data_IF_181293552611
#
_entry.id   IF_181293552611
#
_cell.length_a   1.000
_cell.length_b   1.000
_cell.length_c   1.000
_cell.angle_alpha   90.00
_cell.angle_beta   90.00
_cell.angle_gamma   90.00
#
_symmetry.space_group_name_H-M   'P 1'
#
loop_
_entity.id
_entity.type
_entity.pdbx_description
1 polymer ?
#
# COMPACT_ATOMS: atom_id res chain seq x y z
N UNK A 1 -15.71 -14.35 24.17
CA UNK A 1 -15.67 -15.10 22.15
C UNK A 1 -14.25 -14.43 22.02
N UNK A 2 -13.17 -14.83 21.72
CA UNK A 2 -11.90 -14.53 20.96
C UNK A 2 -11.96 -13.80 20.08
N UNK A 3 -11.35 -13.21 19.34
CA UNK A 3 -11.04 -12.65 17.80
C UNK A 3 -10.70 -13.76 16.86
N UNK A 4 -10.36 -15.25 17.48
CA UNK A 4 -9.58 -15.90 16.89
C UNK A 4 -10.82 -17.06 16.65
N UNK A 5 -11.79 -16.75 16.95
CA UNK A 5 -13.38 -17.59 16.55
C UNK A 5 -13.88 -17.11 15.47
N UNK A 6 -13.94 -15.72 16.13
CA UNK A 6 -14.70 -14.88 15.46
C UNK A 6 -14.03 -15.09 13.51
N UNK A 7 -12.67 -14.86 13.11
CA UNK A 7 -12.70 -15.75 12.04
C UNK A 7 -12.68 -16.65 11.06
N UNK A 8 -12.50 -17.89 11.86
CA UNK A 8 -13.40 -18.90 11.79
C UNK A 8 -14.54 -19.08 11.33
N UNK A 9 -15.64 -18.31 12.35
CA UNK A 9 -16.59 -17.72 11.60
C UNK A 9 -17.25 -17.02 10.17
N UNK A 10 -16.11 -17.05 9.69
CA UNK A 10 -16.30 -16.08 8.44
C UNK A 10 -16.82 -16.83 7.27
N UNK A 11 -17.96 -16.82 6.50
CA UNK A 11 -18.48 -16.92 5.26
C UNK A 11 -17.03 -16.92 4.47
N UNK A 12 -16.05 -18.01 3.51
CA UNK A 12 -15.45 -17.37 2.68
C UNK A 12 -15.80 -17.80 0.90
N UNK A 13 -15.74 -16.89 0.43
CA UNK A 13 -16.19 -17.51 -0.94
C UNK A 13 -15.31 -16.82 -1.79
N UNK A 14 -14.54 -18.56 -2.19
CA UNK A 14 -13.39 -17.87 -3.65
C UNK A 14 -14.00 -18.02 -4.82
N UNK A 15 -14.06 -16.86 -5.62
CA UNK A 15 -14.26 -16.66 -7.29
C UNK A 15 -13.59 -16.64 -8.12
N UNK A 16 -12.20 -17.83 -7.83
CA UNK A 16 -11.22 -17.56 -8.63
C UNK A 16 -10.18 -16.93 -9.47
N UNK A 17 -10.15 -16.81 -10.37
CA UNK A 17 -8.94 -15.94 -11.02
C UNK A 17 -9.88 -14.70 -12.15
N UNK A 18 -9.33 -13.46 -11.74
CA UNK A 18 -10.15 -12.75 -13.35
C UNK A 18 -8.77 -12.90 -14.23
N UNK A 19 -9.51 -12.72 -15.18
CA UNK A 19 -8.81 -13.09 -16.85
C UNK A 19 -8.77 -11.46 -17.27
N UNK A 20 -7.92 -12.00 -17.93
CA UNK A 20 -7.03 -10.23 -18.76
C UNK A 20 -5.85 -10.88 -19.32
N UNK A 21 -5.72 -9.64 -20.26
CA UNK A 21 -4.81 -9.58 -21.35
C UNK A 21 -3.37 -10.16 -21.01
N UNK A 22 -2.25 -10.82 -21.53
CA UNK A 22 -1.23 -11.17 -21.03
C UNK A 22 -0.19 -9.94 -21.27
N UNK A 23 1.21 -10.14 -20.58
CA UNK A 23 2.14 -8.98 -20.16
C UNK A 23 2.76 -9.08 -22.07
N UNK A 24 2.41 -8.04 -22.71
CA UNK A 24 3.09 -7.74 -24.02
C UNK A 24 4.70 -7.94 -23.73
N UNK A 25 5.02 -7.68 -23.17
CA UNK A 25 6.91 -7.40 -22.76
C UNK A 25 7.17 -6.12 -23.52
N UNK A 26 6.61 -5.16 -24.40
CA UNK A 26 6.76 -4.43 -25.43
C UNK A 26 7.22 -3.17 -24.62
N UNK A 27 8.39 -2.55 -25.17
CA UNK A 27 8.76 -0.95 -24.81
C UNK A 27 7.64 -0.05 -24.34
N UNK A 28 8.08 0.96 -23.60
CA UNK A 28 6.81 1.90 -23.41
C UNK A 28 6.78 2.75 -24.77
N UNK A 29 5.54 3.01 -24.48
CA UNK A 29 4.51 4.20 -25.80
C UNK A 29 4.39 5.56 -25.49
N UNK A 30 4.77 6.45 -25.41
CA UNK A 30 3.92 7.76 -24.76
C UNK A 30 4.07 7.71 -23.41
N UNK A 31 5.55 7.35 -22.63
CA UNK A 31 5.40 7.85 -21.85
C UNK A 31 5.41 6.09 -20.89
N UNK A 32 4.62 4.99 -21.27
CA UNK A 32 3.91 3.99 -20.08
C UNK A 32 4.48 3.12 -21.16
N UNK A 33 4.71 1.99 -20.07
CA UNK A 33 4.54 0.91 -20.36
C UNK A 33 3.22 -0.41 -20.24
N UNK A 34 2.56 -0.64 -21.51
CA UNK A 34 1.47 -1.53 -21.64
C UNK A 34 0.02 -1.08 -20.64
N UNK A 35 -0.04 0.24 -20.93
CA UNK A 35 -0.90 1.28 -20.49
C UNK A 35 -2.44 0.53 -20.74
N UNK A 36 -3.28 0.08 -22.06
CA UNK A 36 -3.79 -0.54 -22.70
C UNK A 36 -4.21 -2.05 -21.60
N UNK A 37 -3.58 -2.82 -21.17
CA UNK A 37 -3.26 -3.52 -20.68
C UNK A 37 -3.48 -3.88 -19.49
N UNK A 38 -2.92 -2.76 -18.71
CA UNK A 38 -3.10 -1.94 -17.39
C UNK A 38 -4.50 -1.46 -17.30
N UNK A 39 -4.89 -0.94 -18.05
CA UNK A 39 -6.63 -0.64 -18.36
C UNK A 39 -7.28 -1.57 -18.32
N UNK A 40 -7.12 -2.59 -19.31
CA UNK A 40 -8.22 -3.77 -19.02
C UNK A 40 -7.71 -4.15 -17.75
N UNK A 41 -6.97 -4.72 -16.85
CA UNK A 41 -6.96 -5.34 -15.99
C UNK A 41 -7.33 -4.58 -14.61
N UNK A 42 -7.38 -3.12 -14.63
CA UNK A 42 -7.69 -2.29 -13.41
C UNK A 42 -9.28 -2.62 -13.62
N UNK A 43 -9.88 -2.50 -15.30
CA UNK A 43 -11.33 -2.43 -15.45
C UNK A 43 -12.18 -3.73 -15.18
N UNK A 44 -11.40 -4.78 -14.93
CA UNK A 44 -12.08 -6.24 -14.84
C UNK A 44 -11.98 -5.89 -13.00
N UNK A 45 -11.17 -5.81 -12.53
CA UNK A 45 -10.54 -5.75 -11.08
C UNK A 45 -11.78 -5.00 -10.25
N UNK A 46 -12.10 -3.76 -10.81
CA UNK A 46 -13.12 -2.55 -10.43
C UNK A 46 -14.09 -3.34 -10.42
N UNK A 47 -14.53 -3.85 -11.63
CA UNK A 47 -16.30 -4.19 -11.66
C UNK A 47 -16.27 -6.23 -10.41
N UNK A 48 -14.88 -6.73 -10.39
CA UNK A 48 -15.16 -7.55 -9.74
C UNK A 48 -15.36 -7.17 -8.05
N UNK A 49 -14.53 -6.27 -7.97
CA UNK A 49 -14.53 -5.76 -6.38
C UNK A 49 -15.85 -4.87 -6.66
N UNK A 50 -16.35 -4.03 -7.12
CA UNK A 50 -17.56 -3.58 -6.98
C UNK A 50 -19.20 -4.18 -7.21
N UNK A 51 -19.05 -5.18 -7.61
CA UNK A 51 -19.95 -6.73 -7.68
C UNK A 51 -19.65 -7.05 -6.13
N UNK A 52 -18.81 -7.23 -5.67
CA UNK A 52 -18.54 -8.28 -4.44
C UNK A 52 -19.06 -7.36 -2.75
N UNK A 53 -18.86 -5.87 -3.42
CA UNK A 53 -19.23 -4.77 -2.29
C UNK A 53 -20.85 -4.78 -2.31
N UNK A 54 -21.15 -4.41 -3.45
CA UNK A 54 -22.79 -4.61 -3.78
C UNK A 54 -23.44 -5.98 -3.21
N UNK A 55 -22.51 -7.28 -3.34
CA UNK A 55 -23.53 -8.61 -3.05
C UNK A 55 -23.02 -8.04 -1.31
N UNK A 56 -22.35 -7.13 -0.74
CA UNK A 56 -22.41 -7.17 0.97
C UNK A 56 -20.93 -7.99 2.10
N UNK A 57 -20.65 -7.85 0.48
CA UNK A 57 -18.95 -9.01 1.07
C UNK A 57 -17.90 -7.95 0.80
N UNK A 58 -16.67 -8.46 1.97
CA UNK A 58 -15.54 -7.77 1.66
C UNK A 58 -14.46 -8.42 0.67
N UNK A 59 -14.16 -7.72 -0.09
CA UNK A 59 -13.60 -7.75 -1.24
C UNK A 59 -12.00 -8.31 -0.50
N UNK A 60 -11.31 -9.44 -0.68
CA UNK A 60 -9.70 -9.81 -0.79
C UNK A 60 -9.24 -10.26 -2.17
N UNK A 61 -8.22 -9.49 -2.64
CA UNK A 61 -7.78 -8.84 -3.89
C UNK A 61 -6.21 -10.06 -3.42
N UNK A 62 -6.14 -11.13 -4.37
CA UNK A 62 -4.90 -11.57 -4.39
C UNK A 62 -4.11 -11.04 -5.45
N UNK A 63 -3.63 -10.22 -5.74
CA UNK A 63 -2.54 -9.46 -7.33
C UNK A 63 -1.69 -9.97 -7.36
N UNK A 64 -1.17 -9.31 -8.67
CA UNK A 64 -0.15 -9.65 -9.32
C UNK A 64 0.73 -8.16 -8.56
N UNK A 65 0.70 -7.07 -9.78
CA UNK A 65 1.79 -5.84 -9.75
C UNK A 65 0.65 -4.49 -9.32
N UNK A 66 1.47 -3.94 -8.42
CA UNK A 66 0.48 -3.14 -7.42
C UNK A 66 -0.25 -1.94 -8.40
N UNK A 67 -0.24 -1.49 -9.65
CA UNK A 67 -0.80 -0.83 -10.72
C UNK A 67 -2.15 -1.71 -10.47
N UNK A 68 -2.98 -2.54 -9.95
CA UNK A 68 -4.02 -3.27 -9.78
C UNK A 68 -4.76 -2.24 -8.55
N UNK A 69 -3.88 -1.59 -7.52
CA UNK A 69 -4.70 -0.52 -6.62
C UNK A 69 -5.56 0.02 -7.28
N UNK A 70 -5.22 0.53 -8.22
CA UNK A 70 -6.24 1.64 -8.68
C UNK A 70 -7.90 1.39 -8.87
N UNK A 71 -7.65 -0.36 -9.56
CA UNK A 71 -9.20 -0.32 -9.73
C UNK A 71 -9.90 -0.82 -8.50
N UNK A 72 -9.22 -1.79 -7.71
CA UNK A 72 -9.47 -1.91 -6.59
C UNK A 72 -10.12 -1.02 -5.84
N UNK A 73 -8.75 0.16 -5.27
CA UNK A 73 -9.59 0.96 -4.62
C UNK A 73 -10.47 2.20 -5.35
N UNK A 74 -10.55 2.27 -6.32
CA UNK A 74 -11.66 3.47 -7.22
C UNK A 74 -13.04 2.44 -7.12
N UNK A 75 -13.08 1.12 -6.94
CA UNK A 75 -14.63 0.51 -6.50
C UNK A 75 -14.69 0.73 -5.47
N UNK A 76 -13.94 0.27 -4.39
CA UNK A 76 -14.29 1.09 -2.73
C UNK A 76 -14.61 2.43 -2.63
N UNK A 77 -13.96 3.23 -3.10
CA UNK A 77 -14.54 4.46 -3.31
C UNK A 77 -15.58 5.24 -3.79
N UNK A 78 -15.68 4.62 -4.77
CA UNK A 78 -17.05 4.82 -5.22
C UNK A 78 -18.52 3.91 -4.93
N UNK A 79 -17.95 3.34 -3.92
CA UNK A 79 -19.06 2.36 -3.23
C UNK A 79 -19.39 3.02 -1.85
N UNK A 80 -18.19 3.87 -1.27
CA UNK A 80 -18.27 4.75 -0.43
C UNK A 80 -18.73 6.14 -0.30
N UNK A 81 -18.39 6.79 -1.49
CA UNK A 81 -18.95 7.94 -1.73
C UNK A 81 -20.69 7.69 -1.81
N UNK A 82 -21.44 6.49 -2.93
CA UNK A 82 -22.71 6.83 -2.95
C UNK A 82 -23.26 6.05 -1.27
N UNK A 83 -22.51 6.00 -0.58
CA UNK A 83 -23.08 5.53 1.07
C UNK A 83 -23.09 7.13 2.16
N UNK A 84 -22.55 8.05 1.24
CA UNK A 84 -22.10 9.42 2.30
C UNK A 84 -21.00 8.63 2.92
N UNK A 85 -19.64 7.67 2.72
CA UNK A 85 -18.43 6.88 4.03
C UNK A 85 -18.19 7.75 3.63
N UNK A 86 -17.01 7.56 4.15
CA UNK A 86 -15.70 8.20 4.00
C UNK A 86 -14.33 7.14 4.02
N UNK A 87 -13.99 6.91 3.14
CA UNK A 87 -12.54 6.17 2.84
C UNK A 87 -11.47 6.61 3.35
N UNK A 88 -10.64 5.31 3.94
CA UNK A 88 -9.03 5.52 4.52
C UNK A 88 -8.18 4.53 3.56
N UNK A 89 -7.30 4.92 3.43
CA UNK A 89 -6.17 3.63 2.63
C UNK A 89 -4.87 3.75 3.38
N UNK A 90 -4.64 2.35 4.02
CA UNK A 90 -3.41 2.15 4.46
C UNK A 90 -2.70 1.53 3.80
N UNK A 91 -1.52 2.56 3.15
CA UNK A 91 -0.81 1.55 2.26
C UNK A 91 0.55 1.05 2.97
N UNK A 92 0.96 0.33 2.73
CA UNK A 92 1.75 -0.82 3.21
C UNK A 92 2.91 -1.09 2.16
N UNK A 93 3.92 -0.24 1.72
CA UNK A 93 5.10 -0.62 0.62
C UNK A 93 6.37 -0.10 1.08
N UNK A 94 7.21 -0.50 0.67
CA UNK A 94 8.78 0.25 0.70
C UNK A 94 8.29 1.35 -0.26
N UNK A 95 7.72 1.60 -1.42
CA UNK A 95 7.70 2.68 -2.40
C UNK A 95 6.18 3.57 -2.25
N UNK A 96 6.32 4.66 -2.48
CA UNK A 96 5.18 5.91 -2.58
C UNK A 96 3.93 5.09 -3.41
N UNK A 97 4.78 4.65 -4.51
CA UNK A 97 3.77 4.36 -6.34
C UNK A 97 2.67 5.43 -6.34
N UNK A 98 3.33 6.94 -6.23
CA UNK A 98 2.73 7.82 -6.16
C UNK A 98 3.81 9.20 -8.15
N UNK A 99 4.76 7.81 -8.61
CA UNK A 99 5.20 8.86 -9.91
C UNK A 99 4.35 9.08 -10.65
N UNK A 100 4.25 10.06 -11.61
CA UNK A 100 3.70 10.76 -12.65
C UNK A 100 4.12 10.32 -13.94
N UNK A 101 3.05 10.49 -14.90
CA UNK A 101 3.71 9.89 -16.56
C UNK A 101 5.05 11.09 -16.79
N UNK A 102 5.04 12.37 -16.12
CA UNK A 102 6.41 12.82 -16.17
C UNK A 102 7.59 12.90 -15.04
N UNK A 103 7.21 11.89 -13.80
CA UNK A 103 8.17 11.50 -12.90
C UNK A 103 9.17 10.28 -13.06
N UNK A 104 8.39 9.43 -13.58
CA UNK A 104 8.71 8.37 -14.21
C UNK A 104 9.84 7.85 -14.35
N UNK A 105 11.11 7.45 -13.91
CA UNK A 105 12.30 6.44 -15.03
C UNK A 105 11.88 5.72 -16.09
N UNK A 106 11.13 4.97 -15.67
CA UNK A 106 10.54 3.97 -16.19
C UNK A 106 9.63 3.71 -17.39
N UNK A 107 8.36 4.54 -16.92
CA UNK A 107 7.39 4.17 -17.36
C UNK A 107 6.49 3.36 -16.99
N UNK A 108 7.40 2.52 -16.09
CA UNK A 108 6.28 1.22 -15.37
C UNK A 108 4.91 1.82 -14.63
N UNK A 109 4.05 1.83 -14.77
CA UNK A 109 2.78 1.76 -14.13
C UNK A 109 2.51 1.24 -12.51
N UNK A 110 3.06 0.50 -12.28
CA UNK A 110 3.28 -0.18 -11.01
C UNK A 110 3.73 1.28 -9.94
N UNK A 111 4.97 2.00 -10.14
CA UNK A 111 4.90 3.12 -9.42
C UNK A 111 4.06 4.31 -9.49
N UNK A 112 2.92 4.52 -10.22
CA UNK A 112 1.97 5.09 -10.24
C UNK A 112 0.62 5.50 -9.50
N UNK A 113 -0.06 3.74 -8.85
CA UNK A 113 -1.07 4.02 -8.69
C UNK A 113 -2.08 4.83 -7.54
N UNK A 114 -0.77 5.36 -6.70
CA UNK A 114 -1.40 6.52 -5.73
C UNK A 114 -1.60 7.96 -6.28
N UNK A 115 -0.69 8.32 -7.62
CA UNK A 115 -1.05 9.27 -8.13
C UNK A 115 -1.87 9.53 -8.84
N UNK A 116 -2.32 8.00 -9.83
CA UNK A 116 -3.73 8.19 -10.78
C UNK A 116 -4.97 7.88 -9.50
N UNK A 117 -4.85 7.52 -8.61
CA UNK A 117 -6.08 7.87 -7.45
C UNK A 117 -6.08 8.87 -7.44
N UNK A 118 -5.10 9.86 -6.53
CA UNK A 118 -4.88 11.06 -6.58
C UNK A 118 -5.13 12.15 -8.26
N UNK A 119 -5.90 11.42 -8.99
CA UNK A 119 -6.34 11.85 -10.34
C UNK A 119 -4.91 12.56 -11.01
N UNK A 120 -3.47 12.31 -10.64
CA UNK A 120 -2.70 12.40 -11.86
C UNK A 120 -1.90 10.90 -12.56
N UNK A 121 -2.46 11.02 -13.68
CA UNK A 121 -2.62 10.15 -14.26
C UNK A 121 -3.12 9.42 -15.86
N UNK A 122 -3.21 8.87 -16.61
CA UNK A 122 -4.06 8.81 -17.45
C UNK A 122 -5.46 8.69 -17.20
N UNK A 123 -6.40 9.06 -18.28
CA UNK A 123 -7.51 9.53 -18.35
C UNK A 123 -8.86 8.13 -17.50
N UNK A 124 -8.26 6.93 -18.65
CA UNK A 124 -8.18 6.05 -18.37
C UNK A 124 -8.84 5.42 -16.88
N UNK A 125 -7.33 5.47 -16.10
CA UNK A 125 -7.47 4.93 -14.81
C UNK A 125 -7.85 6.64 -13.83
N UNK A 126 -7.35 7.28 -14.30
CA UNK A 126 -7.70 8.04 -13.35
C UNK A 126 -9.41 8.90 -12.75
N UNK A 127 -10.07 7.97 -14.04
CA UNK A 127 -11.45 8.15 -13.69
C UNK A 127 -12.18 6.97 -13.98
N UNK A 128 -11.67 5.65 -12.99
CA UNK A 128 -12.90 4.74 -13.06
C UNK A 128 -13.39 4.65 -11.64
N UNK A 129 -13.32 5.72 -10.94
CA UNK A 129 -14.00 5.37 -9.09
C UNK A 129 -15.61 6.42 -10.15
N UNK A 130 -15.57 6.91 -11.34
CA UNK A 130 -16.70 7.96 -12.01
C UNK A 130 -16.09 9.42 -12.01
N UNK A 131 -15.01 9.83 -11.39
CA UNK A 131 -14.96 10.86 -10.76
C UNK A 131 -13.21 10.83 -10.25
N UNK A 132 -12.42 11.81 -10.83
CA UNK A 132 -11.31 11.67 -10.42
C UNK A 132 -10.63 13.26 -9.61
N UNK A 133 -10.21 13.50 -8.57
CA UNK A 133 -9.34 11.94 -7.92
C UNK A 133 -10.45 10.97 -7.50
N UNK A 134 -9.91 9.89 -7.68
CA UNK A 134 -10.25 8.58 -6.79
C UNK A 134 -10.68 8.79 -4.95
N UNK A 135 -9.78 9.20 -4.41
CA UNK A 135 -9.09 9.52 -3.07
C UNK A 135 -8.55 10.82 -2.96
N UNK A 136 -9.07 11.64 -2.06
CA UNK A 136 -8.24 12.96 -1.31
C UNK A 136 -6.90 12.35 -0.83
N UNK A 137 -5.79 13.53 -1.06
CA UNK A 137 -4.61 13.04 0.18
C UNK A 137 -4.54 12.88 1.41
N UNK A 138 -5.89 13.13 1.97
CA UNK A 138 -6.08 12.85 3.74
C UNK A 138 -6.84 12.25 3.91
N UNK A 139 -7.01 11.17 2.66
CA UNK A 139 -7.44 9.59 2.48
C UNK A 139 -6.80 8.42 2.99
N UNK A 140 -5.11 8.95 2.41
CA UNK A 140 -4.54 7.91 2.57
C UNK A 140 -3.22 7.97 3.63
N UNK A 141 -2.81 6.69 4.23
CA UNK A 141 -2.03 7.27 5.07
C UNK A 141 -0.66 6.35 4.39
N UNK A 142 0.47 6.25 4.73
CA UNK A 142 1.32 5.42 3.69
C UNK A 142 2.42 4.76 4.76
N UNK A 143 2.49 3.59 4.84
CA UNK A 143 3.54 2.85 6.28
C UNK A 143 4.49 2.45 5.34
N UNK A 144 5.95 2.46 6.24
CA UNK A 144 6.96 0.92 5.69
C UNK A 144 6.79 2.03 4.11
N UNK A 145 7.61 3.15 3.56
CA UNK A 145 8.11 3.59 2.90
C UNK A 145 9.27 3.98 2.89
N UNK A 146 10.56 3.73 2.16
CA UNK A 146 12.03 3.94 1.94
C UNK A 146 12.49 4.52 0.92
N UNK A 147 11.81 4.76 0.46
CA UNK A 147 12.20 5.93 -0.85
C UNK A 147 11.45 7.05 -1.11
N UNK A 148 12.28 8.45 -1.00
CA UNK A 148 11.46 9.49 -1.78
C UNK A 148 10.41 10.11 -0.87
N UNK A 149 10.68 9.81 0.75
CA UNK A 149 9.90 9.98 1.75
C UNK A 149 9.96 10.29 2.81
N UNK A 150 10.15 11.14 4.12
CA UNK A 150 10.41 11.48 5.28
C UNK A 150 9.80 10.20 5.99
N UNK A 151 10.35 9.33 6.66
CA UNK A 151 10.65 8.27 7.13
C UNK A 151 10.26 8.36 8.92
N UNK A 152 9.36 8.42 9.43
CA UNK A 152 9.17 8.42 10.89
C UNK A 152 8.98 7.36 11.15
N UNK A 153 9.82 6.62 11.90
CA UNK A 153 9.95 5.67 13.01
C UNK A 153 9.17 5.82 14.12
N UNK A 154 8.29 4.11 13.65
CA UNK A 154 7.50 3.78 14.75
C UNK A 154 7.50 2.65 15.26
N UNK A 155 7.51 2.50 16.93
CA UNK A 155 7.87 1.69 17.58
C UNK A 155 6.87 1.41 18.46
N UNK A 156 6.81 -0.34 18.57
CA UNK A 156 5.87 -0.51 19.49
C UNK A 156 7.09 -0.98 21.50
N UNK A 157 6.19 -0.61 21.98
CA UNK A 157 6.98 -0.35 23.04
C UNK A 157 7.02 -2.05 23.37
N UNK A 158 8.09 -2.80 23.97
CA UNK A 158 7.78 -4.43 24.76
C UNK A 158 7.18 -5.16 23.81
N UNK A 159 6.92 -6.34 24.44
CA UNK A 159 6.29 -7.40 24.48
C UNK A 159 4.96 -7.27 24.09
N UNK A 160 3.93 -7.49 22.61
CA UNK A 160 2.56 -6.66 22.62
C UNK A 160 1.55 -8.21 23.28
N UNK A 161 1.26 -7.95 24.47
CA UNK A 161 -0.20 -8.50 25.03
C UNK A 161 -0.72 -8.30 24.03
N UNK A 162 -1.57 -9.24 23.65
CA UNK A 162 -2.89 -9.22 22.53
C UNK A 162 -4.46 -8.57 23.26
N UNK A 163 -4.90 -7.61 22.50
CA UNK A 163 -6.08 -6.89 23.42
C UNK A 163 -5.71 -5.77 24.85
N UNK A 164 -4.53 -5.63 24.85
CA UNK A 164 -4.22 -3.90 25.38
C UNK A 164 -3.58 -2.83 25.17
N UNK A 165 -3.52 -2.14 25.78
CA UNK A 165 -3.10 -0.49 25.49
C UNK A 165 -1.48 -0.78 24.93
N UNK A 166 -1.47 -0.64 24.16
CA UNK A 166 0.00 -0.71 23.52
C UNK A 166 0.78 0.84 23.63
N UNK A 167 1.93 1.08 24.22
CA UNK A 167 2.38 2.36 23.74
C UNK A 167 3.64 2.29 22.89
N UNK A 168 3.02 3.55 22.02
CA UNK A 168 3.49 3.37 20.37
C UNK A 168 4.30 4.42 20.66
N UNK A 169 5.54 4.69 20.23
CA UNK A 169 6.60 5.59 20.38
C UNK A 169 6.66 5.93 18.94
N UNK A 170 6.95 7.16 18.33
CA UNK A 170 7.05 7.95 17.57
C UNK A 170 8.42 8.47 17.24
N UNK A 171 9.41 8.16 16.61
CA UNK A 171 10.54 8.77 16.16
C UNK A 171 11.24 10.30 15.68
N UNK A 172 11.91 10.37 15.76
CA UNK A 172 12.58 11.44 15.18
C UNK A 172 12.57 11.47 13.26
N UNK A 173 11.77 11.97 12.37
CA UNK A 173 11.40 11.69 11.36
C UNK A 173 12.94 12.07 10.54
N UNK A 174 13.67 11.12 9.66
CA UNK A 174 14.90 10.90 9.08
C UNK A 174 14.37 10.99 7.25
N UNK A 175 14.96 11.16 6.53
CA UNK A 175 15.32 11.43 4.96
C UNK A 175 16.13 9.98 5.00
N UNK A 176 15.54 9.14 3.75
CA UNK A 176 16.70 7.68 3.91
C UNK A 176 17.62 8.22 2.45
N UNK A 177 18.61 7.77 2.86
CA UNK A 177 19.77 7.84 1.92
C UNK A 177 19.41 6.78 1.10
N UNK A 178 19.38 6.92 -0.06
CA UNK A 178 19.56 5.60 -1.33
C UNK A 178 20.63 5.48 -2.56
N UNK A 179 21.39 4.23 -2.07
CA UNK A 179 22.35 3.81 -2.69
C UNK A 179 21.92 3.49 -4.19
N UNK A 180 20.96 2.99 -4.39
CA UNK A 180 20.66 2.62 -5.94
C UNK A 180 21.12 1.03 -6.25
N UNK A 181 21.46 0.41 -5.17
CA UNK A 181 21.59 -1.16 -5.16
C UNK A 181 20.94 -1.92 -3.80
N UNK A 182 20.80 -2.85 -3.81
CA UNK A 182 20.43 -3.85 -2.72
C UNK A 182 21.78 -3.41 -1.35
N UNK A 183 21.50 -3.30 -0.27
CA UNK A 183 21.91 -3.30 0.94
C UNK A 183 22.36 -5.10 1.08
N UNK A 184 24.08 -5.38 1.38
CA UNK A 184 24.36 -6.34 2.02
C UNK A 184 23.60 -6.84 3.16
N UNK A 185 23.46 -7.99 3.51
CA UNK A 185 22.97 -8.53 4.94
C UNK A 185 23.66 -7.98 6.24
N UNK A 186 24.69 -7.09 6.00
CA UNK A 186 25.34 -6.41 7.16
C UNK A 186 24.80 -4.96 7.43
N UNK A 187 24.62 -4.17 6.12
CA UNK A 187 24.10 -2.97 5.82
C UNK A 187 22.44 -3.10 6.70
N UNK A 188 21.92 -3.95 6.01
CA UNK A 188 20.57 -4.08 6.41
C UNK A 188 20.33 -3.59 8.44
N UNK A 189 21.36 -5.04 8.47
CA UNK A 189 21.80 -5.48 9.85
C UNK A 189 21.68 -3.94 11.08
N UNK A 190 22.83 -3.21 10.17
CA UNK A 190 23.58 -2.16 10.61
C UNK A 190 22.06 -0.66 10.99
N UNK A 191 21.68 -0.74 10.07
CA UNK A 191 20.39 -0.18 9.91
C UNK A 191 19.30 -0.13 10.99
N UNK A 192 19.11 -1.37 10.68
CA UNK A 192 18.20 -1.76 11.60
C UNK A 192 18.54 -1.69 13.47
N UNK A 193 19.88 -2.14 13.92
CA UNK A 193 20.25 -1.54 15.02
C UNK A 193 20.39 -0.28 15.26
N UNK A 194 20.83 0.35 14.50
CA UNK A 194 20.48 2.06 14.47
C UNK A 194 19.17 2.63 14.84
N UNK A 195 18.14 2.07 14.09
CA UNK A 195 16.38 2.34 13.83
C UNK A 195 16.39 1.83 15.40
N UNK A 196 16.84 0.84 16.14
CA UNK A 196 16.27 0.22 17.30
C UNK A 196 17.08 1.04 18.74
N UNK A 197 18.54 1.24 18.15
CA UNK A 197 18.92 2.45 19.16
C UNK A 197 18.67 3.37 19.76
N UNK A 198 18.08 4.58 18.22
CA UNK A 198 17.05 5.87 18.15
C UNK A 198 15.78 5.36 19.44
N UNK A 199 15.20 4.65 19.14
CA UNK A 199 13.81 4.08 19.83
C UNK A 199 13.98 4.20 21.29
N UNK A 200 15.00 3.40 21.43
CA UNK A 200 15.58 3.56 22.77
C UNK A 200 16.18 4.83 23.78
N UNK A 201 16.32 5.27 22.92
CA UNK A 201 17.19 7.07 23.76
C UNK A 201 15.44 8.00 23.95
N UNK A 202 14.35 7.32 23.12
CA UNK A 202 12.84 8.21 23.61
C UNK A 202 12.32 7.28 24.49
N UNK A 203 12.68 6.68 25.06
CA UNK A 203 11.95 5.64 26.24
C UNK A 203 11.80 4.07 25.76
N UNK A 204 11.84 3.75 24.79
CA UNK A 204 11.31 2.38 24.28
C UNK A 204 12.25 1.13 25.58
N UNK A 205 11.48 0.51 25.81
CA UNK A 205 12.14 -0.98 26.04
C UNK A 205 12.00 -2.15 25.25
N UNK A 206 13.65 -2.94 25.58
CA UNK A 206 13.31 -3.93 24.87
C UNK A 206 12.30 -4.69 24.39
N UNK A 207 12.70 -5.82 22.90
CA UNK A 207 11.24 -6.76 22.78
C UNK A 207 12.60 -8.18 23.93
N UNK A 208 10.93 -8.12 25.01
CA UNK A 208 11.51 -8.98 26.10
C UNK A 208 12.31 -8.71 27.46
N UNK A 209 12.54 -7.17 27.37
CA UNK A 209 13.46 -7.12 28.14
C UNK A 209 14.88 -6.92 28.43
N UNK A 210 15.59 -7.46 27.45
CA UNK A 210 17.21 -7.87 27.28
C UNK A 210 17.54 -6.70 26.58
N UNK A 211 18.91 -5.98 26.75
CA UNK A 211 19.71 -5.41 25.67
C UNK A 211 20.12 -5.98 24.75
N UNK A 212 20.07 -5.61 23.50
CA UNK A 212 20.79 -6.38 22.58
C UNK A 212 22.52 -6.47 22.18
N UNK A 213 22.46 -5.72 22.98
CA UNK A 213 24.18 -5.81 23.60
C UNK A 213 25.17 -5.86 24.80
N UNK A 214 25.30 -6.64 25.48
CA UNK A 214 26.48 -6.24 26.31
C UNK A 214 27.54 -6.93 25.55
#
# INVERSE_FOLDING_TARGET
MGAWQKLRDLAVFDYGNLVGPGNPQAPAQGGFRHLDEVVAWNRVLYNATIDTLYAGRLPLTMGGDHCLAIGSISAVARHCRARDQRLKVLWFDAHADSNTPETSPTGNLHGMPVACLLGHGPAELTQLAGSAPAIRPDEIAMIGIRTGAILVPVFVDGEKKLFHRTRIIFGEPYQPQITGRHGTAEEVQRAADGVLAAAYALGGQAVGGMPLCE
#
